data_IF_400635111166
#
_entry.id   IF_400635111166
#
_cell.length_a   1.000
_cell.length_b   1.000
_cell.length_c   1.000
_cell.angle_alpha   90.00
_cell.angle_beta   90.00
_cell.angle_gamma   90.00
#
_symmetry.space_group_name_H-M   'P 1'
#
loop_
_entity.id
_entity.type
_entity.pdbx_description
1 polymer ?
#
# COMPACT_ATOMS: atom_id res chain seq x y z
N UNK A 1 3.53 38.36 63.12
CA UNK A 1 2.86 37.25 61.93
C UNK A 1 3.07 35.64 63.04
N UNK A 2 1.89 35.47 63.16
CA UNK A 2 1.60 34.50 64.01
C UNK A 2 2.19 33.14 63.59
N UNK A 3 2.91 32.17 64.88
CA UNK A 3 4.08 31.35 64.91
C UNK A 3 3.08 29.83 64.46
N UNK A 4 1.73 29.89 65.00
CA UNK A 4 0.76 28.70 64.88
C UNK A 4 0.03 28.98 63.35
N UNK A 5 0.55 29.99 62.44
CA UNK A 5 -0.29 29.85 61.28
C UNK A 5 0.74 29.36 60.26
N UNK A 6 1.96 29.26 61.05
CA UNK A 6 3.11 29.23 59.93
C UNK A 6 3.73 27.26 59.83
N UNK A 7 2.99 26.46 60.99
CA UNK A 7 3.24 25.42 61.18
C UNK A 7 2.07 24.03 60.72
N UNK A 8 1.04 25.07 60.41
CA UNK A 8 -0.47 24.45 59.93
C UNK A 8 0.02 24.47 58.51
N UNK A 9 0.66 25.44 57.81
CA UNK A 9 1.19 25.66 56.01
C UNK A 9 2.08 23.92 55.80
N UNK A 10 2.82 24.17 56.52
CA UNK A 10 4.14 23.38 56.23
C UNK A 10 3.89 21.74 56.16
N UNK A 11 2.67 21.60 57.00
CA UNK A 11 2.79 19.82 57.30
C UNK A 11 1.67 19.37 56.28
N UNK A 12 0.19 20.47 55.99
CA UNK A 12 -0.43 20.21 55.25
C UNK A 12 0.36 19.93 53.27
N UNK A 13 1.28 20.55 53.47
CA UNK A 13 2.27 20.17 52.18
C UNK A 13 3.05 19.56 52.07
N UNK A 14 3.48 18.52 53.13
CA UNK A 14 4.16 17.52 53.22
C UNK A 14 3.12 15.86 52.97
N UNK A 15 2.02 16.00 53.67
CA UNK A 15 1.08 15.34 53.77
C UNK A 15 0.54 15.04 52.20
N UNK A 16 0.69 15.86 51.24
CA UNK A 16 -0.24 16.11 49.56
C UNK A 16 1.24 15.72 48.99
N UNK A 17 2.52 15.78 48.85
CA UNK A 17 3.68 15.45 48.32
C UNK A 17 3.76 14.09 48.07
N UNK A 18 3.42 13.73 49.58
CA UNK A 18 3.58 12.13 49.82
C UNK A 18 2.66 11.41 49.02
N UNK A 19 1.53 11.82 49.21
CA UNK A 19 -0.02 10.92 48.27
C UNK A 19 0.09 11.18 47.08
N UNK A 20 0.85 11.54 46.18
CA UNK A 20 1.12 11.01 44.57
C UNK A 20 1.92 10.86 43.86
N UNK A 21 3.07 10.04 44.92
CA UNK A 21 4.18 8.67 44.40
C UNK A 21 3.58 7.76 44.77
N UNK A 22 2.15 7.14 44.53
CA UNK A 22 1.87 5.76 44.55
C UNK A 22 0.84 5.13 43.53
N UNK A 23 1.25 6.34 42.07
CA UNK A 23 0.87 5.51 40.88
C UNK A 23 1.75 4.46 40.74
N UNK A 24 0.91 3.11 41.02
CA UNK A 24 1.81 2.01 40.32
C UNK A 24 2.48 2.40 38.92
N UNK A 25 3.97 1.43 39.16
CA UNK A 25 4.63 1.23 37.65
C UNK A 25 2.96 0.13 37.12
N UNK A 26 2.02 0.85 36.37
CA UNK A 26 1.34 0.38 35.01
C UNK A 26 2.51 -0.76 34.56
N UNK A 27 2.34 -2.14 35.07
CA UNK A 27 2.85 -2.57 34.19
C UNK A 27 2.55 -2.15 32.68
N UNK A 28 2.87 -1.91 32.03
CA UNK A 28 3.00 -1.87 30.49
C UNK A 28 3.65 -3.72 31.01
N UNK A 29 2.75 -4.25 30.72
CA UNK A 29 2.53 -5.52 30.09
C UNK A 29 2.66 -5.24 28.59
N UNK A 30 3.94 -5.11 28.14
CA UNK A 30 4.41 -5.02 26.06
C UNK A 30 3.88 -6.71 26.33
N UNK A 31 2.98 -6.36 25.15
CA UNK A 31 2.37 -7.31 24.51
C UNK A 31 3.65 -8.26 24.29
N UNK A 32 3.81 -8.90 24.62
CA UNK A 32 5.13 -9.64 24.56
C UNK A 32 5.32 -9.89 23.10
N UNK A 33 6.16 -9.36 22.26
CA UNK A 33 6.10 -9.45 20.61
C UNK A 33 5.42 -10.75 20.73
N UNK A 34 4.13 -11.07 20.02
CA UNK A 34 3.69 -12.14 19.35
C UNK A 34 4.58 -12.94 18.44
N UNK A 35 5.44 -14.35 18.85
CA UNK A 35 6.20 -15.10 17.77
C UNK A 35 5.73 -14.76 16.05
N UNK A 36 6.52 -13.91 15.24
CA UNK A 36 6.10 -13.71 14.14
C UNK A 36 5.96 -15.32 13.46
N UNK A 37 4.44 -15.21 12.94
CA UNK A 37 4.01 -16.10 12.11
C UNK A 37 5.04 -16.33 10.93
N UNK A 38 4.73 -17.78 10.27
CA UNK A 38 5.56 -17.29 9.25
C UNK A 38 4.88 -16.72 7.46
N UNK A 39 5.43 -16.48 7.31
CA UNK A 39 4.61 -15.80 6.29
C UNK A 39 4.47 -16.91 5.50
N UNK A 40 2.91 -16.44 4.90
CA UNK A 40 2.49 -17.72 4.05
C UNK A 40 2.88 -17.45 2.41
N UNK A 41 2.38 -18.67 1.25
CA UNK A 41 3.40 -18.50 0.44
C UNK A 41 2.25 -17.36 -1.00
N UNK A 42 1.13 -16.58 -0.47
CA UNK A 42 -0.04 -16.38 -0.84
C UNK A 42 -1.04 -15.53 -0.60
N UNK A 43 -1.46 -14.77 -0.96
CA UNK A 43 -2.24 -13.12 -0.78
C UNK A 43 -3.93 -13.02 -0.35
N UNK A 44 -4.19 -11.40 0.36
CA UNK A 44 -4.80 -11.48 1.86
C UNK A 44 -6.33 -12.35 1.95
N UNK A 45 -6.10 -12.91 3.01
CA UNK A 45 -7.28 -13.14 3.90
C UNK A 45 -6.41 -13.41 5.84
N UNK A 46 -5.06 -13.08 5.77
CA UNK A 46 -4.37 -14.18 6.25
C UNK A 46 -2.97 -13.32 6.96
N UNK A 47 -3.03 -12.32 7.31
CA UNK A 47 -2.05 -11.96 8.33
C UNK A 47 -1.62 -13.45 9.49
N UNK A 48 -2.75 -13.83 9.60
CA UNK A 48 -3.04 -15.50 9.97
C UNK A 48 -3.12 -16.84 9.37
N UNK A 49 -3.42 -16.26 7.62
CA UNK A 49 -4.06 -18.02 7.21
C UNK A 49 -5.52 -18.27 7.32
N UNK A 50 -6.50 -17.28 7.76
CA UNK A 50 -8.34 -17.97 8.08
C UNK A 50 -8.56 -18.09 6.48
N UNK A 51 -9.38 -18.76 6.37
CA UNK A 51 -10.05 -18.67 4.86
C UNK A 51 -11.22 -17.41 4.29
N UNK A 52 -11.09 -17.11 3.29
CA UNK A 52 -12.02 -15.77 2.75
C UNK A 52 -13.65 -15.93 3.15
N UNK A 53 -14.01 -14.67 3.81
CA UNK A 53 -15.20 -15.26 4.07
C UNK A 53 -16.67 -15.94 3.26
N UNK A 54 -17.49 -17.02 3.89
CA UNK A 54 -18.43 -17.26 3.39
C UNK A 54 -19.48 -16.48 2.76
N UNK A 55 -20.05 -16.49 1.46
CA UNK A 55 -21.11 -15.72 0.95
C UNK A 55 -20.29 -14.35 0.52
N UNK A 56 -19.55 -14.31 -0.02
CA UNK A 56 -19.02 -13.55 -0.33
C UNK A 56 -19.54 -13.52 -2.02
N UNK A 57 -20.35 -12.13 -3.27
CA UNK A 57 -20.56 -12.30 -4.10
C UNK A 57 -19.08 -12.18 -5.31
N UNK A 58 -18.15 -11.66 -4.53
CA UNK A 58 -17.02 -12.07 -5.39
C UNK A 58 -15.61 -12.20 -4.11
N UNK A 59 -14.32 -12.86 -4.73
CA UNK A 59 -13.29 -12.72 -3.62
C UNK A 59 -12.97 -11.11 -3.05
N UNK A 60 -12.87 -11.14 -1.90
CA UNK A 60 -12.52 -10.11 -1.08
C UNK A 60 -10.77 -9.97 -0.85
N UNK A 61 -10.41 -9.41 -1.75
CA UNK A 61 -9.20 -8.76 -1.53
C UNK A 61 -8.16 -7.91 -0.32
N UNK A 62 -9.21 -7.47 0.40
CA UNK A 62 -9.11 -6.76 1.51
C UNK A 62 -7.81 -7.71 2.49
N UNK A 63 -6.70 -6.66 2.86
CA UNK A 63 -5.84 -6.65 3.22
C UNK A 63 -4.11 -6.22 2.89
N UNK A 64 -3.28 -6.80 3.46
CA UNK A 64 -1.67 -5.97 3.12
C UNK A 64 -1.23 -7.44 2.74
N UNK A 65 -0.41 -6.84 1.08
CA UNK A 65 -0.35 -7.81 0.30
C UNK A 65 1.52 -7.20 0.07
N UNK A 66 2.37 -8.45 -0.38
CA UNK A 66 3.84 -7.64 -0.59
C UNK A 66 3.93 -8.67 -1.65
N UNK A 67 4.11 -7.83 -3.24
CA UNK A 67 4.86 -8.82 -4.17
C UNK A 67 6.16 -9.07 -4.14
N UNK A 68 7.05 -8.62 -3.29
CA UNK A 68 8.23 -8.52 -3.52
C UNK A 68 9.08 -7.42 -4.82
N UNK A 69 10.44 -7.80 -4.77
CA UNK A 69 10.64 -6.83 -5.84
C UNK A 69 10.49 -7.18 -7.64
N UNK A 70 9.83 -6.79 -8.05
CA UNK A 70 10.34 -6.80 -9.54
C UNK A 70 11.66 -6.11 -10.12
N UNK A 71 11.86 -7.07 -11.01
CA UNK A 71 13.16 -6.74 -11.43
C UNK A 71 12.78 -6.97 -13.24
N UNK A 72 13.41 -7.59 -13.72
CA UNK A 72 13.20 -7.52 -15.43
C UNK A 72 12.09 -8.40 -15.72
N UNK A 73 10.86 -7.89 -16.11
CA UNK A 73 9.62 -8.85 -16.74
C UNK A 73 10.09 -9.77 -17.43
N UNK A 74 10.81 -9.46 -18.27
CA UNK A 74 11.03 -10.26 -19.05
C UNK A 74 11.58 -11.45 -19.02
N UNK A 75 12.16 -11.77 -17.74
CA UNK A 75 12.30 -13.34 -17.11
C UNK A 75 11.35 -13.63 -16.11
N UNK A 76 9.68 -13.18 -16.66
CA UNK A 76 8.36 -13.59 -16.01
C UNK A 76 7.67 -14.24 -17.43
N UNK A 77 8.01 -14.43 -18.39
CA UNK A 77 7.32 -14.72 -19.26
C UNK A 77 7.27 -16.28 -19.38
N UNK A 78 6.33 -16.56 -20.16
CA UNK A 78 5.83 -19.02 -19.96
C UNK A 78 6.98 -19.01 -21.19
N UNK A 79 7.00 -20.26 -21.04
CA UNK A 79 8.08 -20.78 -21.96
C UNK A 79 7.41 -20.84 -23.64
N UNK A 80 8.15 -19.73 -24.12
CA UNK A 80 7.87 -19.75 -25.67
C UNK A 80 7.48 -18.76 -25.53
N UNK A 81 6.95 -17.80 -24.50
CA UNK A 81 6.26 -16.54 -24.65
C UNK A 81 8.02 -15.02 -24.88
N UNK A 82 7.66 -14.37 -26.02
CA UNK A 82 8.33 -12.67 -25.61
C UNK A 82 7.43 -11.86 -25.15
N UNK A 83 7.74 -10.86 -24.53
CA UNK A 83 6.95 -9.79 -24.11
C UNK A 83 7.02 -8.48 -25.62
N UNK A 84 5.84 -8.29 -25.94
CA UNK A 84 5.62 -7.96 -26.54
C UNK A 84 5.72 -6.32 -26.51
N UNK A 85 6.58 -5.30 -27.55
CA UNK A 85 6.16 -3.76 -27.72
C UNK A 85 5.23 -3.32 -28.47
N UNK A 86 5.00 -1.80 -28.16
CA UNK A 86 4.55 -1.10 -29.27
C UNK A 86 6.31 -0.82 -30.01
N UNK A 87 5.72 -0.29 -30.77
CA UNK A 87 7.18 0.45 -32.10
C UNK A 87 8.05 1.08 -30.72
N UNK A 88 7.11 2.13 -30.49
CA UNK A 88 7.59 3.05 -29.61
C UNK A 88 8.53 2.43 -27.94
N UNK A 89 7.78 2.09 -27.75
CA UNK A 89 8.28 1.04 -26.36
C UNK A 89 9.70 0.05 -26.85
N UNK A 90 9.96 -0.70 -27.81
CA UNK A 90 10.92 -0.89 -28.33
C UNK A 90 12.10 0.00 -28.42
N UNK A 91 11.62 0.51 -29.27
CA UNK A 91 12.35 2.12 -29.12
C UNK A 91 13.29 2.70 -28.10
N UNK A 92 12.19 2.88 -27.02
CA UNK A 92 12.21 3.35 -25.82
C UNK A 92 13.50 2.43 -25.28
N UNK A 93 13.71 0.94 -24.68
CA UNK A 93 13.91 0.11 -24.21
C UNK A 93 15.39 0.29 -24.90
N UNK A 94 15.52 -0.08 -26.09
CA UNK A 94 16.58 -0.21 -26.77
C UNK A 94 17.80 1.05 -26.41
N UNK A 95 17.21 2.25 -26.01
CA UNK A 95 18.34 3.50 -25.58
C UNK A 95 17.89 3.61 -24.13
N UNK A 96 17.78 2.75 -23.51
CA UNK A 96 17.50 3.14 -22.52
C UNK A 96 18.28 3.53 -21.54
N UNK A 97 18.34 4.65 -20.19
CA UNK A 97 19.44 5.11 -19.40
C UNK A 97 18.99 5.09 -18.13
N UNK A 98 19.30 4.12 -17.62
CA UNK A 98 19.17 3.57 -15.88
C UNK A 98 19.44 4.88 -15.11
N UNK A 99 20.20 5.76 -15.51
CA UNK A 99 20.47 6.95 -14.60
C UNK A 99 19.32 7.68 -14.39
N UNK A 100 18.44 7.52 -15.69
CA UNK A 100 17.35 8.43 -15.80
C UNK A 100 16.10 7.18 -15.22
N UNK A 101 15.95 6.70 -14.98
CA UNK A 101 14.80 6.06 -14.09
C UNK A 101 14.36 6.82 -12.93
N UNK A 102 12.71 7.12 -13.62
CA UNK A 102 11.85 8.25 -13.15
C UNK A 102 12.06 7.92 -11.15
N UNK A 103 11.74 6.22 -10.70
CA UNK A 103 11.94 6.01 -9.40
C UNK A 103 13.48 6.99 -8.69
N UNK A 104 13.98 6.94 -9.24
CA UNK A 104 15.68 7.16 -8.60
C UNK A 104 15.69 8.89 -8.28
N UNK A 105 14.58 9.88 -9.43
CA UNK A 105 13.92 11.14 -9.10
C UNK A 105 13.34 11.40 -8.57
N UNK A 106 12.84 10.26 -7.73
CA UNK A 106 11.37 10.37 -6.96
C UNK A 106 10.14 11.03 -7.61
N UNK A 107 10.13 10.70 -8.45
CA UNK A 107 8.64 10.34 -9.50
C UNK A 107 8.20 9.82 -9.42
N UNK A 108 6.67 9.45 -9.87
CA UNK A 108 5.97 8.04 -9.22
C UNK A 108 6.30 6.81 -9.95
N UNK A 109 5.72 6.13 -9.54
CA UNK A 109 6.71 4.60 -10.28
C UNK A 109 5.64 4.23 -11.27
N UNK A 110 4.09 4.61 -11.10
CA UNK A 110 3.31 4.02 -11.77
C UNK A 110 2.51 2.84 -11.08
N UNK A 111 1.03 2.59 -12.12
CA UNK A 111 0.35 1.54 -11.59
C UNK A 111 0.92 0.32 -11.63
N UNK A 112 2.07 -0.23 -12.45
CA UNK A 112 3.14 -1.51 -12.91
C UNK A 112 3.31 -2.00 -11.84
N UNK A 113 4.81 -0.63 -11.63
CA UNK A 113 6.02 -0.73 -10.43
C UNK A 113 5.33 -0.27 -8.91
N UNK A 114 4.11 0.00 -8.84
CA UNK A 114 3.51 0.33 -7.56
C UNK A 114 3.81 -0.96 -6.54
N UNK A 115 2.64 -1.08 -7.47
CA UNK A 115 2.67 -3.18 -7.10
C UNK A 115 3.71 -4.18 -7.03
N UNK A 116 4.95 -3.96 -7.66
CA UNK A 116 5.74 -4.59 -7.93
C UNK A 116 6.66 -4.37 -6.94
N UNK A 117 7.06 -3.27 -5.85
CA UNK A 117 7.86 -2.80 -5.27
C UNK A 117 8.24 -3.55 -3.81
N UNK A 118 9.49 -3.89 -3.44
CA UNK A 118 9.94 -4.49 -1.93
C UNK A 118 9.03 -4.21 -0.99
N UNK A 119 7.55 -2.88 -1.08
CA UNK A 119 7.22 -2.51 0.01
C UNK A 119 5.71 -2.99 0.25
N UNK A 120 5.34 -3.68 1.14
CA UNK A 120 3.67 -3.71 1.13
C UNK A 120 2.88 -2.82 0.84
N UNK A 121 1.84 -3.15 0.09
CA UNK A 121 0.53 -2.97 -0.48
C UNK A 121 -0.94 -2.93 0.33
N UNK A 122 -1.73 -2.39 0.68
CA UNK A 122 -3.19 -2.66 1.43
C UNK A 122 -4.00 -2.10 0.22
N UNK A 123 -4.43 -3.27 0.00
CA UNK A 123 -5.91 -3.39 -0.66
C UNK A 123 -7.01 -2.84 0.46
N UNK A 124 -7.99 -2.17 -0.03
CA UNK A 124 -9.60 -2.21 0.69
C UNK A 124 -10.26 -2.28 -0.42
N UNK A 125 -11.32 -3.44 -0.31
CA UNK A 125 -12.42 -3.73 -1.68
C UNK A 125 -13.45 -2.88 -0.35
N UNK A 126 -14.53 -2.78 -1.89
CA UNK A 126 -15.59 -2.06 -1.15
C UNK A 126 -16.56 -2.50 -2.36
N UNK A 127 -17.95 -2.56 -2.59
CA UNK A 127 -18.86 -2.73 -3.97
C UNK A 127 -18.72 -1.86 -5.15
N UNK A 128 -18.37 -0.50 -4.35
CA UNK A 128 -18.34 0.59 -5.67
C UNK A 128 -16.96 0.76 -6.47
N UNK A 129 -15.64 0.22 -5.35
CA UNK A 129 -14.04 0.81 -5.34
C UNK A 129 -13.30 -0.41 -4.94
N UNK A 130 -12.25 -0.64 -5.66
CA UNK A 130 -11.10 -1.24 -5.35
C UNK A 130 -9.90 -0.45 -4.91
N UNK A 131 -9.41 -0.14 -3.71
CA UNK A 131 -8.35 0.80 -3.72
C UNK A 131 -7.20 -0.30 -3.70
N UNK A 132 -6.08 0.56 -4.09
CA UNK A 132 -4.39 -0.56 -3.80
C UNK A 132 -3.74 1.29 -3.26
N UNK A 133 -3.69 0.44 -1.92
CA UNK A 133 -2.49 1.91 -1.00
C UNK A 133 -1.34 1.46 -1.15
N UNK A 134 -0.44 2.29 -1.58
CA UNK A 134 1.28 1.48 -1.51
C UNK A 134 2.14 2.32 0.15
N UNK A 135 2.38 1.28 0.89
CA UNK A 135 3.51 2.27 2.07
C UNK A 135 4.63 3.07 1.44
N UNK A 136 4.76 2.69 0.26
CA UNK A 136 6.01 3.60 -0.42
C UNK A 136 5.49 4.80 -0.95
N UNK A 137 5.93 6.23 -0.63
CA UNK A 137 5.58 7.13 -1.25
C UNK A 137 3.73 7.93 -0.68
N UNK A 138 3.30 7.11 0.01
CA UNK A 138 1.86 7.42 0.28
C UNK A 138 0.87 7.42 -1.16
N UNK A 139 1.14 6.77 -2.11
CA UNK A 139 0.44 7.09 -3.31
C UNK A 139 -1.01 6.05 -3.59
N UNK A 140 -1.65 5.92 -4.29
CA UNK A 140 -2.70 4.75 -4.06
C UNK A 140 -3.29 5.03 -5.38
N UNK A 141 -4.13 3.74 -5.87
CA UNK A 141 -4.80 3.78 -7.13
C UNK A 141 -5.84 3.18 -6.62
N UNK A 142 -6.97 3.85 -8.00
CA UNK A 142 -8.36 3.46 -7.46
C UNK A 142 -9.02 3.16 -8.46
N UNK A 143 -10.03 1.53 -8.56
CA UNK A 143 -10.20 0.54 -9.38
C UNK A 143 -11.49 1.31 -9.47
N UNK A 144 -12.51 2.05 -9.92
CA UNK A 144 -14.19 2.17 -9.88
C UNK A 144 -14.44 0.98 -10.18
N UNK A 145 -15.86 0.30 -9.66
CA UNK A 145 -16.53 -1.28 -9.84
C UNK A 145 -18.09 -1.27 -10.12
N UNK A 146 -17.79 0.21 -10.04
CA UNK A 146 -19.82 0.87 -9.85
C UNK A 146 -20.38 0.72 -10.97
N UNK A 147 -19.57 0.45 -12.37
CA UNK A 147 -20.12 0.13 -13.40
C UNK A 147 -20.04 1.60 -14.23
N UNK A 148 -19.23 2.66 -13.63
CA UNK A 148 -18.90 3.58 -14.65
C UNK A 148 -18.16 3.49 -15.70
N UNK A 149 -18.09 4.23 -16.78
CA UNK A 149 -16.90 4.39 -17.70
C UNK A 149 -16.15 5.22 -17.64
N UNK A 150 -14.87 4.99 -18.08
CA UNK A 150 -13.55 5.95 -18.37
C UNK A 150 -14.14 7.44 -18.21
N UNK A 151 -13.34 8.38 -17.43
CA UNK A 151 -13.92 9.86 -17.62
C UNK A 151 -13.69 10.63 -19.28
N UNK A 152 -14.42 11.13 -19.89
CA UNK A 152 -14.55 11.21 -21.21
C UNK A 152 -13.43 11.94 -21.67
N UNK A 153 -12.86 12.87 -20.76
CA UNK A 153 -11.50 13.96 -20.74
C UNK A 153 -10.40 13.32 -20.53
N UNK A 154 -10.04 11.69 -20.36
CA UNK A 154 -9.05 11.32 -19.43
C UNK A 154 -7.98 11.55 -20.14
N UNK A 155 -8.17 11.41 -21.84
CA UNK A 155 -6.88 11.34 -22.85
C UNK A 155 -6.66 12.65 -22.83
N UNK A 156 -6.91 14.08 -22.42
CA UNK A 156 -6.65 15.32 -22.18
C UNK A 156 -5.61 16.03 -21.08
N UNK A 157 -5.94 14.92 -20.29
CA UNK A 157 -5.03 14.85 -18.45
C UNK A 157 -4.36 13.49 -18.33
N UNK A 158 -3.25 13.10 -19.25
CA UNK A 158 -2.91 12.00 -19.00
C UNK A 158 -1.96 11.91 -17.26
N UNK A 159 -2.80 10.80 -16.65
CA UNK A 159 -1.86 10.93 -15.34
C UNK A 159 -0.77 9.94 -14.71
N UNK A 160 0.07 9.82 -13.93
CA UNK A 160 0.82 8.73 -13.89
C UNK A 160 0.56 7.47 -13.11
N UNK A 161 -0.80 7.60 -13.08
CA UNK A 161 -1.39 5.80 -12.58
C UNK A 161 -2.66 5.82 -13.88
N UNK A 162 -2.96 6.74 -14.68
CA UNK A 162 -4.06 6.42 -15.53
C UNK A 162 -5.30 6.53 -14.20
N UNK A 163 -6.23 6.22 -15.25
CA UNK A 163 -7.94 6.28 -14.75
C UNK A 163 -8.33 4.84 -14.97
N UNK A 164 -8.52 4.07 -13.88
CA UNK A 164 -8.90 2.84 -14.07
C UNK A 164 -10.69 2.59 -13.58
N UNK A 165 -10.99 1.77 -14.23
CA UNK A 165 -12.56 1.36 -14.14
C UNK A 165 -12.23 -0.67 -13.71
N UNK A 166 -12.74 -0.83 -13.35
CA UNK A 166 -12.85 -2.62 -12.91
C UNK A 166 -14.28 -3.32 -13.24
N UNK A 167 -14.30 -4.35 -13.91
CA UNK A 167 -15.41 -5.20 -13.66
C UNK A 167 -15.20 -6.99 -13.75
N UNK A 168 -16.36 -7.66 -12.43
CA UNK A 168 -16.23 -8.90 -12.30
C UNK A 168 -16.23 -10.07 -13.57
N UNK A 169 -15.33 -10.58 -13.82
CA UNK A 169 -15.94 -12.00 -14.40
C UNK A 169 -15.67 -12.83 -13.99
N UNK A 170 -16.76 -14.07 -13.84
CA UNK A 170 -16.80 -14.48 -12.61
C UNK A 170 -15.81 -14.08 -11.03
N UNK A 171 -15.08 -15.07 -10.83
CA UNK A 171 -14.09 -14.77 -9.42
C UNK A 171 -13.23 -14.10 -10.24
N UNK A 172 -13.13 -12.82 -11.33
CA UNK A 172 -11.74 -12.42 -11.47
C UNK A 172 -12.16 -11.36 -11.75
N UNK A 173 -11.61 -9.81 -10.73
CA UNK A 173 -11.40 -8.81 -11.54
C UNK A 173 -11.14 -8.05 -12.36
N UNK A 174 -11.24 -7.67 -13.27
CA UNK A 174 -10.80 -7.54 -14.75
C UNK A 174 -10.47 -5.66 -14.51
N UNK A 175 -9.72 -5.58 -14.44
CA UNK A 175 -9.30 -3.37 -14.27
C UNK A 175 -8.82 -3.52 -15.60
N UNK A 176 -9.58 -2.44 -16.03
CA UNK A 176 -9.06 -1.26 -17.52
C UNK A 176 -8.73 -0.24 -16.99
N UNK A 177 -7.47 0.03 -17.71
CA UNK A 177 -7.09 1.49 -16.94
C UNK A 177 -6.41 2.18 -18.72
N UNK A 178 -6.53 3.66 -18.90
CA UNK A 178 -6.10 4.30 -20.10
C UNK A 178 -5.87 5.38 -19.24
N UNK A 179 -4.88 6.11 -20.44
CA UNK A 179 -4.57 7.71 -20.25
C UNK A 179 -3.64 7.47 -19.24
N UNK A 180 -2.72 6.54 -19.14
CA UNK A 180 -1.26 6.43 -18.07
C UNK A 180 -0.47 7.64 -18.96
N UNK A 181 0.48 8.30 -18.13
CA UNK A 181 1.51 9.58 -18.67
C UNK A 181 3.06 8.11 -19.19
N UNK A 182 3.59 9.24 -20.09
CA UNK A 182 4.79 8.54 -20.60
C UNK A 182 6.03 8.24 -19.91
N UNK A 183 5.64 8.71 -18.79
CA UNK A 183 6.86 9.12 -17.61
C UNK A 183 7.54 7.85 -16.86
N UNK A 184 6.74 7.06 -16.53
CA UNK A 184 6.88 5.53 -16.04
C UNK A 184 7.71 4.40 -16.45
N UNK A 185 7.94 3.99 -16.19
CA UNK A 185 8.35 2.24 -16.61
C UNK A 185 7.63 1.48 -16.01
N UNK A 186 7.44 0.53 -16.86
CA UNK A 186 6.50 -0.91 -16.28
C UNK A 186 7.56 -1.85 -15.12
N UNK A 187 8.70 -1.94 -15.44
CA UNK A 187 9.49 -2.76 -14.23
C UNK A 187 11.04 -1.93 -13.78
N UNK A 188 11.96 -2.45 -12.90
CA UNK A 188 13.41 -1.88 -13.01
C UNK A 188 14.62 -1.62 -13.82
N UNK A 189 14.02 -2.57 -14.74
CA UNK A 189 15.21 -2.59 -16.25
C UNK A 189 14.57 -1.60 -17.15
N UNK A 190 13.92 -0.77 -17.35
CA UNK A 190 13.29 0.06 -18.21
C UNK A 190 12.30 -0.15 -19.51
N UNK A 191 11.34 -1.42 -19.22
CA UNK A 191 10.41 -1.66 -20.25
C UNK A 191 9.14 -0.93 -20.00
#
# INVERSE_FOLDING_TARGET
MNKRFVFSVVTAAIVFVFSIMATSPAAAQGRGAQPRKPKPPVGAWWYKGDPQPSGLTHADFTGVWFGGSMGDISKLTLPGQELVFTPLGAERYKNVDHAKDPNTLCLPPGPSRMVARAHPTMIVQRPDVVAILSESEHIFRLIYTDGRGHPPDAYDYPAWYGYSVGKWEGDTLVADTISINDKTWLDSDGH
#
